data_IF_349945964964
#
_entry.id   IF_349945964964
#
_cell.length_a   1.000
_cell.length_b   1.000
_cell.length_c   1.000
_cell.angle_alpha   90.00
_cell.angle_beta   90.00
_cell.angle_gamma   90.00
#
_symmetry.space_group_name_H-M   'P 1'
#
loop_
_entity.id
_entity.type
_entity.pdbx_description
1 polymer ?
#
# COMPACT_ATOMS: atom_id res chain seq x y z
N UNK A 1 -20.11 -14.88 2.44
CA UNK A 1 -19.09 -14.85 2.31
C UNK A 1 -18.35 -13.82 2.10
N UNK A 2 -18.23 -14.00 2.54
CA UNK A 2 -17.30 -12.71 2.60
C UNK A 2 -16.23 -12.25 2.05
N UNK A 3 -16.73 -12.13 0.87
CA UNK A 3 -15.40 -11.98 -0.19
C UNK A 3 -15.08 -11.60 0.48
N UNK A 4 -14.33 -10.19 -0.25
CA UNK A 4 -13.49 -9.25 0.66
C UNK A 4 -12.90 -9.42 1.28
N UNK A 5 -12.74 -10.04 2.33
CA UNK A 5 -12.12 -9.75 3.64
C UNK A 5 -10.63 -9.37 3.12
N UNK A 6 -10.61 -7.63 2.78
CA UNK A 6 -9.38 -7.37 2.73
C UNK A 6 -8.09 -7.54 3.99
N UNK A 7 -7.40 -7.35 4.51
CA UNK A 7 -6.52 -6.83 5.24
C UNK A 7 -5.98 -5.62 5.11
N UNK A 8 -6.45 -4.42 6.13
CA UNK A 8 -6.06 -3.23 5.83
C UNK A 8 -5.09 -2.80 7.38
N UNK A 9 -3.91 -2.29 6.21
CA UNK A 9 -2.80 -2.30 7.30
C UNK A 9 -2.47 -0.80 6.96
N UNK A 10 -1.29 -0.34 8.14
CA UNK A 10 -0.57 0.73 8.13
C UNK A 10 0.57 0.76 7.82
N UNK A 11 1.51 1.68 6.79
CA UNK A 11 3.02 1.42 6.90
C UNK A 11 3.72 2.74 6.31
N UNK A 12 4.80 2.81 6.38
CA UNK A 12 5.82 3.72 5.65
C UNK A 12 6.68 3.30 4.61
N UNK A 13 6.44 4.16 3.59
CA UNK A 13 7.10 4.14 1.94
C UNK A 13 8.50 3.72 2.40
N UNK A 14 8.86 3.45 2.11
CA UNK A 14 10.30 2.29 2.33
C UNK A 14 11.35 3.01 1.00
N UNK A 15 10.31 2.76 -0.33
CA UNK A 15 11.56 2.77 -1.28
C UNK A 15 10.38 3.39 -2.83
N UNK A 16 10.65 4.06 -3.56
CA UNK A 16 9.69 4.22 -4.73
C UNK A 16 10.23 3.46 -5.72
N UNK A 17 9.48 2.49 -6.88
CA UNK A 17 9.73 1.52 -7.16
C UNK A 17 9.33 1.70 -8.49
N UNK A 18 9.68 1.42 -9.84
CA UNK A 18 9.12 2.02 -11.42
C UNK A 18 7.97 1.12 -11.20
N UNK A 19 7.05 1.92 -12.14
CA UNK A 19 5.11 1.39 -13.09
C UNK A 19 4.77 1.62 -11.60
N UNK A 20 4.76 2.93 -10.74
CA UNK A 20 4.17 3.08 -9.73
C UNK A 20 3.46 2.11 -8.66
N UNK A 21 4.92 1.35 -8.50
CA UNK A 21 5.35 0.68 -7.21
C UNK A 21 5.90 1.06 -6.08
N UNK A 22 5.33 0.69 -5.14
CA UNK A 22 6.41 1.48 -3.62
C UNK A 22 6.71 0.03 -2.83
N UNK A 23 7.96 -0.05 -1.73
CA UNK A 23 7.87 -0.77 -1.56
C UNK A 23 7.40 -0.10 0.52
N UNK A 24 6.70 -0.77 1.02
CA UNK A 24 5.80 -0.25 2.32
C UNK A 24 6.80 -1.51 3.35
N UNK A 25 7.12 -0.89 4.46
CA UNK A 25 7.38 -1.71 5.83
C UNK A 25 6.12 -1.61 6.78
N UNK A 26 5.10 -2.34 6.67
CA UNK A 26 4.29 -2.27 7.68
C UNK A 26 4.24 -2.14 8.80
N UNK A 27 3.84 -1.59 10.14
CA UNK A 27 3.76 -1.14 11.10
C UNK A 27 4.13 -2.66 11.99
N UNK A 28 3.67 -3.59 11.30
CA UNK A 28 4.11 -5.34 11.82
C UNK A 28 5.04 -5.61 11.27
N UNK A 29 6.44 -5.27 11.05
CA UNK A 29 7.62 -5.34 10.48
C UNK A 29 7.83 -5.71 9.59
N UNK A 30 6.50 -6.19 8.06
CA UNK A 30 6.78 -7.02 7.30
C UNK A 30 6.95 -5.66 6.40
N UNK A 31 7.51 -6.10 4.79
CA UNK A 31 7.63 -4.87 4.13
C UNK A 31 7.21 -6.14 2.73
N UNK A 32 6.52 -5.21 2.12
CA UNK A 32 5.39 -5.63 0.88
C UNK A 32 6.05 -4.45 0.00
N UNK A 33 5.31 -5.24 -1.01
CA UNK A 33 4.99 -4.40 -2.52
C UNK A 33 3.99 -3.92 -2.79
N UNK A 34 3.67 -2.57 -2.68
CA UNK A 34 2.54 -2.23 -3.45
C UNK A 34 2.59 -1.07 -4.32
N UNK A 35 1.20 -1.25 -4.85
CA UNK A 35 1.18 -0.56 -5.90
C UNK A 35 -0.25 0.77 -5.69
N UNK A 36 -0.43 1.60 -6.34
CA UNK A 36 -1.42 2.66 -6.11
C UNK A 36 -2.67 2.39 -6.32
N UNK A 37 -3.94 2.35 -5.94
CA UNK A 37 -4.73 1.94 -6.25
C UNK A 37 -5.57 3.18 -7.48
N UNK A 38 -6.61 2.36 -8.02
CA UNK A 38 -6.62 3.55 -9.51
C UNK A 38 -7.44 4.92 -8.93
N UNK A 39 -8.09 4.66 -7.77
CA UNK A 39 -8.70 5.94 -7.19
C UNK A 39 -7.88 6.92 -6.55
N UNK A 40 -6.54 6.35 -6.31
CA UNK A 40 -5.51 7.70 -6.14
C UNK A 40 -4.35 7.95 -7.26
N UNK A 41 -4.46 6.96 -7.72
CA UNK A 41 -4.38 7.57 -9.34
C UNK A 41 -4.70 8.62 -9.92
N UNK A 42 -6.16 8.66 -10.02
CA UNK A 42 -6.99 9.10 -10.88
C UNK A 42 -6.86 10.88 -10.10
N UNK A 43 -6.36 11.07 -8.67
CA UNK A 43 -6.38 11.93 -7.86
C UNK A 43 -4.92 12.50 -7.92
N UNK A 44 -4.30 12.48 -8.48
CA UNK A 44 -2.74 11.94 -8.66
C UNK A 44 -2.34 12.60 -7.65
N UNK A 45 -2.35 11.59 -6.65
CA UNK A 45 -1.46 11.76 -5.26
C UNK A 45 -0.41 11.12 -5.16
N UNK A 46 0.91 11.74 -4.87
CA UNK A 46 2.04 11.93 -4.96
C UNK A 46 2.44 10.98 -3.87
N UNK A 47 2.93 10.43 -4.14
CA UNK A 47 3.58 9.57 -2.58
C UNK A 47 5.18 9.55 -2.67
N UNK A 48 5.98 9.48 -1.42
CA UNK A 48 7.46 9.88 -1.27
C UNK A 48 7.76 9.22 -0.39
N UNK A 49 9.08 8.67 -0.40
CA UNK A 49 9.65 7.69 0.19
C UNK A 49 9.55 8.66 2.17
N UNK A 50 8.94 7.98 3.29
CA UNK A 50 8.76 7.96 4.49
C UNK A 50 7.29 8.66 4.75
N UNK A 51 6.46 8.85 3.67
CA UNK A 51 5.03 8.81 3.57
C UNK A 51 4.53 7.60 4.72
N UNK A 52 3.25 7.52 5.50
CA UNK A 52 2.39 7.07 6.18
C UNK A 52 1.63 6.69 5.17
N UNK A 53 1.32 5.52 4.81
CA UNK A 53 -0.14 5.09 3.99
C UNK A 53 -0.40 3.74 4.27
N UNK A 54 -2.09 3.55 4.13
CA UNK A 54 -2.39 2.84 4.46
C UNK A 54 -2.96 1.83 3.07
N UNK A 55 -2.31 0.36 3.19
CA UNK A 55 -2.72 -0.51 2.43
C UNK A 55 -3.27 -1.79 2.52
N UNK A 56 -4.14 -2.18 1.40
CA UNK A 56 -4.98 -3.45 1.82
C UNK A 56 -4.24 -4.29 0.93
N UNK A 57 -4.61 -5.53 1.19
CA UNK A 57 -4.01 -6.86 1.39
C UNK A 57 -4.93 -8.02 1.02
N UNK A 58 -4.70 -8.83 0.05
CA UNK A 58 -5.22 -10.08 0.76
C UNK A 58 -5.00 -11.32 1.88
N UNK A 59 -5.80 -11.75 2.35
CA UNK A 59 -4.93 -12.64 3.17
C UNK A 59 -4.69 -14.07 2.64
N UNK A 60 -4.55 -14.12 1.27
CA UNK A 60 -3.97 -14.76 0.48
C UNK A 60 -2.70 -14.73 -0.02
N UNK A 61 -2.37 -13.70 -0.15
CA UNK A 61 -1.40 -13.02 -0.57
C UNK A 61 -0.39 -11.83 -0.18
N UNK A 62 0.16 -11.83 1.31
CA UNK A 62 0.61 -11.04 2.01
C UNK A 62 1.85 -10.29 1.77
N UNK A 63 2.41 -10.91 0.28
CA UNK A 63 3.53 -9.89 -0.10
C UNK A 63 3.15 -8.82 -1.00
N UNK A 64 2.25 -8.53 -1.34
CA UNK A 64 1.67 -7.74 -1.93
C UNK A 64 0.19 -6.85 -1.22
N UNK A 65 0.44 -5.53 -1.77
CA UNK A 65 -1.18 -4.90 -1.43
C UNK A 65 -0.96 -3.53 -2.11
N UNK A 66 -2.02 -3.25 -2.13
CA UNK A 66 -3.05 -1.84 -3.05
C UNK A 66 -2.85 -0.42 -1.77
N UNK A 67 -2.21 0.44 -2.28
CA UNK A 67 -2.24 1.66 -1.72
C UNK A 67 -3.68 2.36 -1.81
N UNK A 68 -4.55 2.37 -0.57
CA UNK A 68 -5.64 3.47 -0.53
C UNK A 68 -5.61 4.18 0.01
N UNK A 69 -4.71 4.81 0.74
CA UNK A 69 -5.07 6.33 1.15
C UNK A 69 -3.68 6.64 1.63
N UNK A 70 -3.18 7.87 1.76
CA UNK A 70 -1.91 7.95 2.03
C UNK A 70 -2.27 9.23 3.26
N UNK A 71 -1.44 9.10 4.37
CA UNK A 71 -1.95 9.82 5.83
C UNK A 71 -0.80 11.04 5.72
N UNK A 72 -0.58 11.88 6.46
CA UNK A 72 0.05 12.67 6.09
C UNK A 72 0.68 13.18 7.55
#
# INVERSE_FOLDING_TARGET
MAKDEQIELEGVIQETLPNTMFRVKLDNGHTITAHISGKMRKHYIRILTGDRVRVEMSPYDLSKGRITFRMK
#
